data_IF_533287119246
#
_entry.id   IF_533287119246
#
_cell.length_a   1.000
_cell.length_b   1.000
_cell.length_c   1.000
_cell.angle_alpha   90.00
_cell.angle_beta   90.00
_cell.angle_gamma   90.00
#
_symmetry.space_group_name_H-M   'P 1'
#
loop_
_entity.id
_entity.type
_entity.pdbx_description
1 polymer ?
#
# COMPACT_ATOMS: atom_id res chain seq x y z
N UNK A 1 30.40 2.63 -13.64
CA UNK A 1 28.86 3.69 -14.11
C UNK A 1 28.66 4.63 -13.18
N UNK A 2 28.54 5.89 -14.02
CA UNK A 2 27.93 7.33 -13.17
C UNK A 2 26.34 7.00 -12.43
N UNK A 3 26.29 7.68 -11.71
CA UNK A 3 24.87 8.05 -11.24
C UNK A 3 23.86 8.40 -12.13
N UNK A 4 24.32 9.56 -12.70
CA UNK A 4 23.54 10.25 -14.23
C UNK A 4 23.45 9.07 -15.04
N UNK A 5 23.85 8.03 -15.26
CA UNK A 5 23.22 7.03 -16.19
C UNK A 5 21.87 6.56 -15.71
N UNK A 6 22.17 6.15 -14.53
CA UNK A 6 21.06 5.44 -13.87
C UNK A 6 19.94 6.04 -13.72
N UNK A 7 20.45 7.55 -13.34
CA UNK A 7 18.93 8.60 -13.14
C UNK A 7 18.15 9.14 -14.62
N UNK A 8 19.62 8.84 -15.79
CA UNK A 8 19.00 9.33 -17.49
C UNK A 8 17.73 7.96 -17.53
N UNK A 9 18.22 6.76 -17.21
CA UNK A 9 17.41 5.43 -17.56
C UNK A 9 16.33 5.36 -16.95
N UNK A 10 15.87 6.05 -15.45
CA UNK A 10 15.03 6.07 -14.96
C UNK A 10 14.44 7.39 -15.31
N UNK A 11 14.27 8.48 -15.79
CA UNK A 11 13.82 9.20 -15.69
C UNK A 11 13.80 10.64 -14.72
N UNK A 12 14.35 9.93 -13.13
CA UNK A 12 14.77 10.43 -12.17
C UNK A 12 15.39 10.51 -11.70
N UNK A 13 15.61 11.56 -10.53
CA UNK A 13 17.02 11.72 -9.55
C UNK A 13 16.84 10.56 -8.48
N UNK A 14 17.90 10.28 -7.72
CA UNK A 14 18.16 8.95 -6.65
C UNK A 14 19.02 10.05 -6.09
N UNK A 15 18.76 9.83 -4.28
CA UNK A 15 19.70 10.21 -3.15
C UNK A 15 21.06 9.85 -3.41
N UNK A 16 22.14 10.28 -2.94
CA UNK A 16 23.36 9.85 -3.15
C UNK A 16 23.37 8.86 -2.66
N UNK A 17 22.86 8.42 -1.67
CA UNK A 17 23.09 7.43 0.11
C UNK A 17 22.02 6.23 -0.73
N UNK A 18 21.39 6.30 -1.78
CA UNK A 18 20.20 4.92 -2.61
C UNK A 18 21.66 4.59 -3.19
N UNK A 19 21.95 5.82 -4.08
CA UNK A 19 22.86 5.54 -5.15
C UNK A 19 24.49 4.60 -5.16
N UNK A 20 24.82 4.69 -3.50
CA UNK A 20 26.10 4.04 -3.18
C UNK A 20 25.54 2.54 -3.08
N UNK A 21 24.30 2.47 -2.60
CA UNK A 21 23.84 0.73 -2.33
C UNK A 21 23.47 0.54 -3.50
N UNK A 22 22.78 1.09 -4.15
CA UNK A 22 22.60 0.54 -6.05
C UNK A 22 24.16 0.40 -6.46
N UNK A 23 24.87 1.12 -6.26
CA UNK A 23 26.37 0.38 -6.81
C UNK A 23 26.98 -0.67 -6.33
N UNK A 24 26.94 -0.78 -5.00
CA UNK A 24 27.29 -2.19 -4.16
C UNK A 24 26.36 -3.10 -4.86
N UNK A 25 25.16 -3.27 -4.85
CA UNK A 25 24.19 -4.29 -5.12
C UNK A 25 24.71 -4.95 -6.69
N UNK A 26 24.42 -4.07 -7.69
CA UNK A 26 24.79 -3.60 -8.63
C UNK A 26 26.53 -4.20 -9.32
N UNK A 27 27.18 -4.07 -8.41
CA UNK A 27 28.53 -4.84 -8.32
C UNK A 27 28.68 -6.42 -8.14
N UNK A 28 28.47 -6.49 -6.95
CA UNK A 28 27.83 -8.17 -6.61
C UNK A 28 27.43 -8.95 -6.98
N UNK A 29 26.46 -8.32 -7.89
CA UNK A 29 25.54 -9.31 -8.61
C UNK A 29 26.27 -9.25 -9.89
N UNK A 30 26.56 -8.67 -10.32
CA UNK A 30 27.51 -8.57 -11.92
C UNK A 30 28.73 -9.58 -11.80
N UNK A 31 28.95 -9.51 -10.20
CA UNK A 31 30.20 -10.85 -10.14
C UNK A 31 29.92 -11.79 -10.35
N UNK A 32 28.57 -12.28 -9.36
CA UNK A 32 28.18 -13.51 -8.98
C UNK A 32 27.48 -13.82 -10.47
N UNK A 33 26.92 -13.22 -11.13
CA UNK A 33 26.01 -13.75 -13.02
C UNK A 33 27.71 -14.28 -13.80
N UNK A 34 28.84 -13.27 -13.73
CA UNK A 34 30.21 -13.65 -14.11
C UNK A 34 30.57 -14.89 -13.57
N UNK A 35 30.71 -14.85 -12.76
CA UNK A 35 31.15 -15.97 -12.26
C UNK A 35 30.55 -17.65 -12.54
N UNK A 36 29.13 -17.29 -12.59
CA UNK A 36 28.24 -18.87 -13.04
C UNK A 36 28.12 -18.67 -14.48
N UNK A 37 28.31 -17.84 -15.13
CA UNK A 37 27.94 -17.85 -16.85
C UNK A 37 29.16 -17.56 -17.88
N UNK A 38 30.09 -17.18 -16.74
CA UNK A 38 31.54 -17.11 -17.74
C UNK A 38 31.67 -16.13 -18.87
N UNK A 39 30.30 -15.24 -19.40
CA UNK A 39 30.04 -14.46 -20.37
C UNK A 39 30.65 -12.80 -19.58
N UNK A 40 31.65 -12.37 -21.02
CA UNK A 40 32.38 -11.60 -20.88
C UNK A 40 31.10 -10.63 -21.11
N UNK A 41 30.50 -10.33 -22.02
CA UNK A 41 29.30 -9.25 -21.88
C UNK A 41 28.51 -8.75 -20.35
N UNK A 42 28.93 -9.93 -19.84
CA UNK A 42 28.40 -9.51 -18.42
C UNK A 42 29.01 -8.69 -17.34
N UNK A 43 30.32 -8.33 -17.54
CA UNK A 43 31.31 -7.52 -17.69
C UNK A 43 31.16 -5.94 -18.12
N UNK A 44 31.01 -5.73 -18.89
CA UNK A 44 30.45 -4.93 -19.94
C UNK A 44 29.34 -3.48 -19.39
N UNK A 45 30.20 -2.28 -18.76
CA UNK A 45 29.48 -1.16 -17.61
C UNK A 45 27.59 -0.84 -18.29
N UNK A 46 27.05 -1.33 -19.35
CA UNK A 46 25.71 -1.36 -19.90
C UNK A 46 24.99 -2.35 -18.83
N UNK A 47 25.56 -3.76 -18.34
CA UNK A 47 25.10 -4.35 -17.55
C UNK A 47 24.92 -4.49 -16.25
N UNK A 48 25.74 -3.55 -15.93
CA UNK A 48 26.04 -3.06 -14.61
C UNK A 48 24.65 -1.48 -14.46
N UNK A 49 24.74 -0.77 -15.82
CA UNK A 49 23.36 -0.15 -15.30
C UNK A 49 22.21 -0.96 -15.18
N UNK A 50 21.57 -2.14 -15.70
CA UNK A 50 20.67 -2.68 -16.01
C UNK A 50 20.33 -3.20 -14.62
N UNK A 51 21.32 -4.06 -14.03
CA UNK A 51 21.32 -4.38 -12.64
C UNK A 51 20.96 -3.10 -11.34
N UNK A 52 21.73 -1.84 -11.77
CA UNK A 52 21.56 -0.74 -11.17
C UNK A 52 19.70 -0.01 -11.55
N UNK A 53 19.09 -0.55 -12.42
CA UNK A 53 18.06 -0.01 -12.66
C UNK A 53 16.82 -1.06 -11.91
N UNK A 54 17.23 -2.45 -12.29
CA UNK A 54 16.34 -3.28 -11.65
C UNK A 54 16.24 -2.98 -10.14
N UNK A 55 17.26 -2.75 -9.16
CA UNK A 55 17.64 -2.43 -7.87
C UNK A 55 16.44 -1.53 -7.73
N UNK A 56 16.82 0.12 -8.27
CA UNK A 56 16.09 0.92 -7.71
C UNK A 56 14.47 0.84 -7.78
N UNK A 57 14.20 -0.11 -9.19
CA UNK A 57 12.67 -0.63 -9.47
C UNK A 57 11.81 -1.11 -8.19
N UNK A 58 12.59 -2.14 -7.83
CA UNK A 58 12.38 -3.50 -6.79
C UNK A 58 12.58 -2.91 -5.43
N UNK A 59 13.73 -1.82 -5.06
CA UNK A 59 13.54 -0.90 -3.95
C UNK A 59 12.12 0.35 -3.90
N UNK A 60 12.19 0.70 -5.03
CA UNK A 60 10.47 1.64 -5.58
C UNK A 60 9.61 0.91 -5.03
N UNK A 61 8.87 -0.26 -5.91
CA UNK A 61 8.14 -1.33 -5.19
C UNK A 61 8.35 -1.90 -4.19
N UNK A 62 8.94 -2.62 -3.12
CA UNK A 62 9.23 -2.77 -1.72
C UNK A 62 8.39 -1.63 -0.85
N UNK A 63 9.24 -0.54 -1.12
CA UNK A 63 8.71 0.75 -0.52
C UNK A 63 7.22 0.79 -0.39
N UNK A 64 7.17 1.06 -1.58
CA UNK A 64 5.41 1.57 -1.97
C UNK A 64 4.59 0.33 -1.21
N UNK A 65 4.90 -1.06 -1.36
CA UNK A 65 4.43 -2.37 -0.74
C UNK A 65 3.93 -1.93 0.68
N UNK A 66 5.75 -1.74 1.47
CA UNK A 66 5.34 -1.64 2.87
C UNK A 66 4.57 -0.45 3.59
N UNK A 67 4.70 0.37 2.81
CA UNK A 67 4.12 1.85 2.98
C UNK A 67 2.05 1.65 3.21
N UNK A 68 1.76 0.99 1.93
CA UNK A 68 0.42 0.50 1.65
C UNK A 68 0.20 -0.92 3.09
N UNK A 69 0.74 -1.55 2.66
CA UNK A 69 0.62 -2.39 4.32
C UNK A 69 0.74 -2.30 5.81
N UNK A 70 1.31 -0.43 5.79
CA UNK A 70 1.34 -0.28 6.83
C UNK A 70 -0.18 0.59 7.21
N UNK A 71 -0.41 1.02 6.39
CA UNK A 71 -1.45 1.98 6.08
C UNK A 71 -2.58 1.20 6.44
N UNK A 72 -2.95 -0.11 6.09
CA UNK A 72 -3.92 -1.03 6.05
C UNK A 72 -3.93 -1.49 7.44
N UNK A 73 -2.94 -1.84 8.17
CA UNK A 73 -2.51 -2.27 9.45
C UNK A 73 -3.29 -1.20 10.37
N UNK A 74 -3.08 0.08 10.10
CA UNK A 74 -3.39 1.25 10.65
C UNK A 74 -5.17 1.23 10.94
N UNK A 75 -5.42 1.10 9.64
CA UNK A 75 -6.72 1.51 9.71
C UNK A 75 -7.59 0.23 9.99
N UNK A 76 -7.47 -0.97 10.51
CA UNK A 76 -7.61 -2.24 10.95
C UNK A 76 -7.50 -2.14 12.46
N UNK A 77 -6.94 -1.31 13.06
CA UNK A 77 -6.86 -1.15 14.53
C UNK A 77 -7.44 0.46 14.88
N UNK A 78 -7.83 1.19 13.85
CA UNK A 78 -8.76 2.88 14.06
C UNK A 78 -10.24 1.71 14.08
N UNK A 79 -10.18 1.17 13.32
CA UNK A 79 -12.26 -0.02 12.97
C UNK A 79 -12.05 -0.92 14.90
N UNK A 80 -11.07 -1.04 15.42
CA UNK A 80 -11.24 -1.66 16.64
C UNK A 80 -11.28 -1.27 17.91
N UNK A 81 -11.42 0.30 17.66
CA UNK A 81 -11.70 1.40 18.35
C UNK A 81 -13.47 0.87 18.83
N UNK A 82 -14.05 0.66 19.71
CA UNK A 82 -15.21 0.51 20.62
C UNK A 82 -16.43 0.04 19.70
N UNK A 83 -16.29 -1.09 20.56
CA UNK A 83 -17.35 -2.09 20.48
C UNK A 83 -18.20 -2.38 21.88
N UNK A 84 -17.34 -1.32 22.99
CA UNK A 84 -17.71 -1.99 24.27
C UNK A 84 -18.65 -0.40 24.33
N UNK A 85 -19.52 -0.10 24.05
CA UNK A 85 -20.72 0.99 24.75
C UNK A 85 -21.71 0.77 23.56
N UNK A 86 -22.38 -0.41 23.80
CA UNK A 86 -23.95 -1.00 23.76
C UNK A 86 -24.31 -0.51 25.28
N UNK A 87 -25.13 0.21 25.82
CA UNK A 87 -25.80 -0.16 26.96
C UNK A 87 -26.66 -1.09 26.65
N UNK A 88 -26.37 -1.75 26.94
CA UNK A 88 -27.46 -3.09 27.06
C UNK A 88 -28.82 -2.76 28.14
N UNK A 89 -29.54 -1.96 28.07
CA UNK A 89 -30.57 -1.83 28.78
C UNK A 89 -31.71 -1.60 27.59
N UNK A 90 -31.77 -2.41 26.89
CA UNK A 90 -33.01 -2.63 26.10
C UNK A 90 -34.22 -2.85 26.97
N UNK A 91 -35.21 -2.98 27.65
CA UNK A 91 -36.31 -3.07 28.47
C UNK A 91 -37.52 -2.24 27.48
N UNK A 92 -37.32 -3.19 26.51
CA UNK A 92 -38.57 -3.01 25.38
C UNK A 92 -39.83 -4.28 26.64
N UNK A 93 -40.36 -2.26 27.00
CA UNK A 93 -41.76 -2.88 27.80
C UNK A 93 -43.06 -3.07 26.63
N UNK A 94 -43.25 -4.48 26.16
CA UNK A 94 -44.38 -4.92 25.01
C UNK A 94 -45.61 -4.25 25.88
N UNK A 95 -46.20 -3.24 25.31
CA UNK A 95 -47.53 -2.42 25.53
C UNK A 95 -48.71 -3.50 24.89
N UNK A 96 -49.70 -3.57 26.21
CA UNK A 96 -50.56 -4.89 25.88
C UNK A 96 -51.55 -4.34 24.94
N UNK A 97 -51.97 -4.99 23.71
CA UNK A 97 -52.99 -4.38 23.02
C UNK A 97 -54.95 -4.31 23.43
N UNK A 98 -55.03 -3.47 23.54
CA UNK A 98 -56.19 -3.00 23.72
C UNK A 98 -57.21 -2.71 23.08
N UNK A 99 -57.82 -3.08 22.36
CA UNK A 99 -58.67 -3.04 21.03
C UNK A 99 -59.68 -1.98 21.47
N UNK A 100 -60.40 -0.23 21.06
CA UNK A 100 -61.91 0.02 20.93
C UNK A 100 -61.47 1.15 19.55
N UNK A 101 -62.52 0.14 18.77
CA UNK A 101 -62.72 0.75 17.33
C UNK A 101 -63.74 2.09 18.01
N UNK A 102 -63.64 3.42 17.21
CA UNK A 102 -64.80 4.15 16.64
C UNK A 102 -64.53 5.00 15.38
N UNK A 103 -64.86 4.94 14.40
CA UNK A 103 -65.51 5.79 13.87
C UNK A 103 -64.87 6.57 12.72
N UNK A 104 -64.55 6.45 10.94
CA UNK A 104 -64.25 7.38 10.24
C UNK A 104 -64.90 8.84 10.12
N UNK A 105 -64.08 10.06 9.73
CA UNK A 105 -64.72 10.75 9.07
C UNK A 105 -63.11 11.59 8.08
N UNK A 106 -62.95 11.29 6.87
CA UNK A 106 -62.16 11.59 6.01
C UNK A 106 -62.65 13.24 5.71
N UNK A 107 -61.63 14.36 5.56
CA UNK A 107 -61.64 15.57 5.13
C UNK A 107 -60.57 16.40 5.49
N UNK A 108 -59.88 16.72 4.07
CA UNK A 108 -59.44 18.26 4.41
C UNK A 108 -58.55 17.79 3.06
N UNK A 109 -58.76 19.15 2.33
CA UNK A 109 -58.09 19.11 0.96
C UNK A 109 -56.58 19.40 1.21
N UNK A 110 -55.83 19.14 0.13
CA UNK A 110 -54.54 19.64 -0.37
C UNK A 110 -54.70 21.05 -0.91
N UNK A 111 -53.82 22.00 -0.62
CA UNK A 111 -53.45 22.74 -1.28
C UNK A 111 -51.89 23.20 -2.15
#
# INVERSE_FOLDING_TARGET
MEKKEVEELLKMEIPDSLFQRVLGYAERKQRYIYNQTQEQTVMQNWYLVKLAEEYVRSFAFSEFTMCVCRELKGMEKEHSAKSQSAPRNIHIVACPASESNKNLQYGGKFL
#
